data_IF_351168881624
#
_entry.id   IF_351168881624
#
_cell.length_a   1.000
_cell.length_b   1.000
_cell.length_c   1.000
_cell.angle_alpha   90.00
_cell.angle_beta   90.00
_cell.angle_gamma   90.00
#
_symmetry.space_group_name_H-M   'P 1'
#
loop_
_entity.id
_entity.type
_entity.pdbx_description
1 polymer ?
#
# COMPACT_ATOMS: atom_id res chain seq x y z
N UNK A 1 -0.84 -5.11 42.99
CA UNK A 1 0.47 -6.11 42.81
C UNK A 1 0.44 -7.26 43.63
N UNK A 2 0.73 -8.00 43.28
CA UNK A 2 1.23 -9.66 44.28
C UNK A 2 2.53 -9.74 44.01
N UNK A 3 3.20 -10.07 45.26
CA UNK A 3 4.37 -10.88 44.76
C UNK A 3 4.70 -11.97 44.52
N UNK A 4 5.94 -11.76 43.96
CA UNK A 4 6.26 -13.24 42.60
C UNK A 4 7.76 -13.65 43.43
N UNK A 5 7.86 -15.08 43.15
CA UNK A 5 9.09 -15.71 43.68
C UNK A 5 9.65 -15.39 42.51
N UNK A 6 11.38 -15.28 42.66
CA UNK A 6 12.35 -14.97 41.48
C UNK A 6 12.16 -16.63 40.35
N UNK A 7 11.80 -17.71 40.97
CA UNK A 7 11.80 -18.77 40.02
C UNK A 7 10.81 -18.84 39.88
N UNK A 8 9.47 -17.85 39.39
CA UNK A 8 8.40 -17.43 38.27
C UNK A 8 8.79 -16.60 37.09
N UNK A 9 9.40 -16.37 37.64
CA UNK A 9 10.28 -15.22 35.93
C UNK A 9 10.55 -15.95 35.31
N UNK A 10 11.06 -17.35 35.27
CA UNK A 10 11.03 -18.44 33.87
C UNK A 10 12.16 -18.05 33.33
N UNK A 11 12.29 -17.56 32.37
CA UNK A 11 13.49 -17.49 30.82
C UNK A 11 13.55 -15.88 31.11
N UNK A 12 12.69 -14.90 31.81
CA UNK A 12 13.20 -13.40 31.98
C UNK A 12 14.25 -13.29 32.46
N UNK A 13 15.47 -12.35 32.12
CA UNK A 13 16.55 -11.54 32.49
C UNK A 13 15.71 -10.69 33.61
N UNK A 14 16.48 -11.25 34.94
CA UNK A 14 16.48 -10.14 36.05
C UNK A 14 16.31 -8.87 35.91
N UNK A 15 17.57 -8.49 35.04
CA UNK A 15 18.90 -7.43 35.16
C UNK A 15 17.81 -6.71 34.08
N UNK A 16 16.55 -6.71 33.41
CA UNK A 16 15.96 -6.04 32.60
C UNK A 16 15.04 -5.70 32.94
N UNK A 17 14.39 -6.50 34.18
CA UNK A 17 13.52 -5.99 35.37
C UNK A 17 13.37 -4.43 35.87
N UNK A 18 12.67 -3.58 34.69
CA UNK A 18 12.50 -2.52 35.89
C UNK A 18 11.84 -1.87 37.14
N UNK A 19 12.48 -1.27 37.55
CA UNK A 19 11.51 -0.67 39.12
C UNK A 19 10.04 0.34 39.21
N UNK A 20 10.16 0.53 37.56
CA UNK A 20 8.75 0.83 37.22
C UNK A 20 7.73 0.59 35.86
N UNK A 21 6.29 0.60 36.54
CA UNK A 21 6.23 0.25 35.32
C UNK A 21 6.01 0.71 33.67
N UNK A 22 6.71 0.41 32.92
CA UNK A 22 6.74 1.03 31.71
C UNK A 22 5.44 0.89 30.72
N UNK A 23 4.63 1.84 30.69
CA UNK A 23 3.76 1.76 30.34
C UNK A 23 3.88 2.74 28.97
N UNK A 24 3.17 2.24 27.46
CA UNK A 24 3.06 2.73 26.05
C UNK A 24 1.96 2.52 25.86
N UNK A 25 1.35 3.98 25.46
CA UNK A 25 -0.22 3.93 24.76
C UNK A 25 0.50 4.29 23.43
N UNK A 26 -0.51 3.98 22.55
CA UNK A 26 -0.93 4.72 21.18
C UNK A 26 -2.06 4.66 20.55
N UNK A 27 -2.08 5.88 19.63
CA UNK A 27 -3.52 5.75 19.07
C UNK A 27 -4.07 5.52 17.41
N UNK A 28 -4.76 4.73 17.41
CA UNK A 28 -4.78 4.23 15.67
C UNK A 28 -6.01 4.38 15.54
N UNK A 29 -6.59 4.60 13.71
CA UNK A 29 -8.23 4.24 13.81
C UNK A 29 -7.76 3.72 12.15
N UNK A 30 -8.48 2.69 12.32
CA UNK A 30 -9.66 1.40 11.26
C UNK A 30 -10.62 1.50 10.98
N UNK A 31 -11.12 2.10 10.00
CA UNK A 31 -12.62 1.78 9.35
C UNK A 31 -13.15 2.85 10.51
N UNK A 32 -12.67 4.19 10.12
CA UNK A 32 -12.95 5.56 11.12
C UNK A 32 -13.44 5.39 12.52
N UNK A 33 -12.92 4.12 13.38
CA UNK A 33 -13.10 3.89 13.93
C UNK A 33 -11.75 4.53 15.27
N UNK A 34 -11.93 5.21 16.22
CA UNK A 34 -10.28 5.38 16.53
C UNK A 34 -10.46 3.83 17.81
N UNK A 35 -9.31 3.60 17.65
CA UNK A 35 -8.56 2.58 18.73
C UNK A 35 -7.25 3.14 19.54
N UNK A 36 -7.88 2.81 21.01
CA UNK A 36 -6.58 3.01 21.98
C UNK A 36 -5.64 1.71 22.07
N UNK A 37 -4.64 1.53 21.95
CA UNK A 37 -3.95 0.37 21.97
C UNK A 37 -2.68 0.33 23.07
N UNK A 38 -2.24 -0.08 23.92
CA UNK A 38 -1.88 -0.10 25.36
C UNK A 38 -0.90 -1.00 25.78
N UNK A 39 0.26 -1.57 25.68
CA UNK A 39 0.99 -2.47 26.50
C UNK A 39 2.47 -1.68 27.54
N UNK A 40 2.11 -2.55 28.42
CA UNK A 40 3.52 -2.86 29.96
C UNK A 40 3.73 -3.99 30.09
N UNK A 41 4.96 -3.82 30.96
CA UNK A 41 5.87 -5.41 31.31
C UNK A 41 5.04 -5.24 32.82
N UNK A 42 3.78 -6.42 32.84
CA UNK A 42 3.11 -6.55 33.96
C UNK A 42 3.97 -7.14 35.54
N UNK A 43 5.56 -6.80 35.38
CA UNK A 43 6.68 -7.34 36.32
C UNK A 43 7.37 -6.28 36.17
N UNK A 44 7.37 -5.97 38.16
CA UNK A 44 8.71 -4.56 38.32
C UNK A 44 9.12 -5.48 39.24
N UNK A 45 10.25 -4.73 39.40
CA UNK A 45 11.38 -4.85 40.67
C UNK A 45 11.40 -4.31 41.84
N UNK A 46 11.38 -4.27 43.24
CA UNK A 46 11.22 -3.61 44.10
C UNK A 46 12.26 -3.92 44.79
N UNK A 47 13.33 -3.40 45.06
CA UNK A 47 14.75 -3.89 46.06
C UNK A 47 14.95 -5.23 45.43
N UNK A 48 15.00 -6.06 46.48
CA UNK A 48 15.62 -7.62 46.25
C UNK A 48 13.89 -8.14 45.38
N UNK A 49 12.83 -8.10 45.66
CA UNK A 49 12.15 -8.37 45.38
C UNK A 49 11.03 -8.57 44.33
N UNK A 50 10.18 -9.28 43.35
CA UNK A 50 9.60 -9.04 42.26
C UNK A 50 7.89 -8.91 42.90
N UNK A 51 7.03 -7.77 41.88
CA UNK A 51 6.15 -8.21 42.20
C UNK A 51 5.56 -8.00 40.09
N UNK A 52 4.07 -8.47 40.60
CA UNK A 52 3.33 -8.60 39.38
C UNK A 52 2.26 -7.56 39.34
N UNK A 53 1.73 -7.36 38.25
CA UNK A 53 0.50 -6.32 38.43
C UNK A 53 -0.59 -7.86 38.17
N UNK A 54 -1.79 -7.32 39.30
CA UNK A 54 -2.66 -8.32 39.21
C UNK A 54 -4.02 -7.19 38.64
N UNK A 55 -4.18 -6.23 38.66
CA UNK A 55 -4.88 -5.57 38.66
C UNK A 55 -4.94 -3.96 38.49
N UNK A 56 -5.41 -3.32 37.10
CA UNK A 56 -5.30 -1.82 36.93
C UNK A 56 -6.43 -1.19 36.47
N UNK A 57 -6.35 -0.09 36.28
CA UNK A 57 -7.45 1.12 36.12
C UNK A 57 -6.51 1.58 35.25
N UNK A 58 -7.39 1.82 33.84
CA UNK A 58 -6.95 2.64 32.96
C UNK A 58 -8.22 3.92 32.42
N UNK A 59 -7.55 5.30 33.09
CA UNK A 59 -8.38 6.32 32.89
C UNK A 59 -7.61 7.17 31.64
N UNK A 60 -8.61 7.38 30.63
CA UNK A 60 -8.12 7.98 29.36
C UNK A 60 -9.49 8.91 28.85
N UNK A 61 -8.38 10.05 28.83
CA UNK A 61 -9.82 11.32 27.97
C UNK A 61 -9.80 10.92 26.30
N UNK A 62 -10.67 11.26 26.12
CA UNK A 62 -10.93 11.25 24.36
C UNK A 62 -10.53 13.20 24.37
N UNK A 63 -10.02 13.51 23.91
CA UNK A 63 -9.46 14.71 23.47
C UNK A 63 -9.48 14.89 21.49
N UNK A 64 -10.76 15.87 21.09
CA UNK A 64 -11.45 16.15 19.41
C UNK A 64 -9.98 16.66 19.08
N UNK A 65 -8.56 15.86 19.16
CA UNK A 65 -7.54 16.86 18.42
C UNK A 65 -8.47 17.15 16.88
N UNK A 66 -8.65 17.99 16.26
CA UNK A 66 -8.95 18.45 15.39
C UNK A 66 -7.27 18.09 14.36
N UNK A 67 -6.89 16.90 14.50
CA UNK A 67 -5.68 16.17 13.47
C UNK A 67 -6.49 16.42 11.99
N UNK A 68 -7.19 17.21 11.20
CA UNK A 68 -7.29 17.12 10.07
C UNK A 68 -6.38 15.85 9.70
N UNK A 69 -7.89 14.91 9.41
CA UNK A 69 -7.54 13.64 8.51
C UNK A 69 -6.68 14.26 7.56
N UNK A 70 -5.59 13.63 7.26
CA UNK A 70 -4.80 14.35 6.26
C UNK A 70 -6.08 13.83 5.05
N UNK A 71 -6.68 14.62 3.96
CA UNK A 71 -7.40 15.15 3.54
C UNK A 71 -6.99 14.04 2.64
N UNK A 72 -8.04 12.90 2.46
CA UNK A 72 -7.60 12.04 1.74
C UNK A 72 -8.08 12.96 0.24
N UNK A 73 -6.78 12.97 -0.27
CA UNK A 73 -7.21 14.42 -1.62
C UNK A 73 -8.24 13.38 -2.16
N UNK A 74 -9.61 14.01 -1.95
CA UNK A 74 -10.57 13.01 -2.52
C UNK A 74 -10.37 13.34 -4.65
N UNK A 75 -10.11 12.56 -5.44
CA UNK A 75 -9.44 12.94 -6.71
C UNK A 75 -10.78 13.75 -7.10
N UNK A 76 -11.02 14.85 -7.36
CA UNK A 76 -12.32 15.48 -7.77
C UNK A 76 -12.61 14.95 -9.54
N UNK A 77 -11.62 14.32 -10.11
CA UNK A 77 -11.29 14.87 -11.53
C UNK A 77 -10.74 13.29 -11.62
N UNK A 78 -11.09 12.30 -11.44
CA UNK A 78 -10.06 10.71 -12.21
C UNK A 78 -9.82 10.61 -13.52
N UNK A 79 -8.92 10.40 -13.97
CA UNK A 79 -8.92 10.25 -15.53
C UNK A 79 -10.38 9.43 -15.95
N UNK A 80 -10.74 8.30 -15.37
CA UNK A 80 -11.71 7.65 -15.59
C UNK A 80 -12.84 7.92 -15.68
N UNK A 81 -12.68 9.51 -15.26
CA UNK A 81 -13.99 10.14 -15.19
C UNK A 81 -15.26 10.11 -16.91
N UNK A 82 -13.81 10.19 -17.33
CA UNK A 82 -14.86 10.54 -19.16
C UNK A 82 -13.17 9.38 -20.14
N UNK A 83 -14.56 9.01 -21.19
CA UNK A 83 -13.51 8.05 -22.03
C UNK A 83 -14.18 6.84 -22.27
N UNK A 84 -13.68 5.89 -23.09
CA UNK A 84 -13.73 4.70 -23.04
C UNK A 84 -12.60 3.66 -22.61
N UNK A 85 -12.65 2.63 -21.89
CA UNK A 85 -11.90 2.28 -20.74
C UNK A 85 -12.11 1.21 -21.05
N UNK A 86 -10.65 0.39 -21.19
CA UNK A 86 -10.61 -1.09 -21.40
C UNK A 86 -9.25 -1.36 -20.42
N UNK A 87 -9.14 -2.53 -20.04
CA UNK A 87 -8.28 -3.03 -19.33
C UNK A 87 -7.63 -4.17 -19.35
N UNK A 88 -5.93 -4.68 -19.55
CA UNK A 88 -4.91 -5.71 -19.51
C UNK A 88 -4.72 -5.58 -18.84
N UNK A 89 -3.69 -6.56 -18.33
CA UNK A 89 -2.87 -6.93 -17.50
C UNK A 89 -1.50 -7.63 -18.01
N UNK A 90 0.10 -7.57 -17.38
CA UNK A 90 1.31 -8.12 -17.95
C UNK A 90 1.85 -8.16 -16.46
N UNK A 91 2.18 -9.33 -16.22
CA UNK A 91 3.16 -9.98 -15.15
C UNK A 91 4.66 -10.21 -14.62
N UNK A 92 5.09 -9.46 -16.19
CA UNK A 92 6.40 -9.37 -15.87
C UNK A 92 6.80 -7.64 -16.71
N UNK A 93 8.10 -6.99 -16.05
CA UNK A 93 8.56 -5.92 -16.72
C UNK A 93 9.01 -6.04 -17.84
N UNK A 94 8.71 -4.85 -19.18
CA UNK A 94 9.44 -5.60 -20.17
C UNK A 94 8.36 -4.68 -21.53
N UNK A 95 9.11 -4.35 -22.59
CA UNK A 95 8.15 -3.78 -23.92
C UNK A 95 7.27 -4.46 -24.37
N UNK A 96 6.09 -4.04 -24.52
CA UNK A 96 4.88 -4.47 -24.74
C UNK A 96 4.68 -3.90 -26.36
N UNK A 97 3.94 -4.64 -27.68
CA UNK A 97 3.35 -4.72 -28.41
C UNK A 97 2.06 -4.66 -28.49
N UNK A 98 1.11 -4.28 -28.35
CA UNK A 98 -0.24 -3.86 -28.35
C UNK A 98 -0.84 -3.72 -29.91
N UNK A 99 -1.18 -4.52 -30.57
CA UNK A 99 -1.26 -4.82 -32.06
C UNK A 99 -3.06 -4.36 -32.29
N UNK A 100 -3.63 -4.00 -33.28
CA UNK A 100 -4.84 -3.95 -33.82
C UNK A 100 -5.95 -5.08 -33.13
N UNK A 101 -5.52 -6.15 -33.34
CA UNK A 101 -6.03 -7.66 -32.87
C UNK A 101 -6.32 -8.26 -31.56
N UNK A 102 -5.04 -7.56 -30.64
CA UNK A 102 -4.94 -7.48 -29.45
C UNK A 102 -5.74 -6.40 -28.53
N UNK A 103 -6.26 -5.26 -29.00
CA UNK A 103 -6.92 -4.49 -28.45
C UNK A 103 -8.67 -4.63 -28.64
N UNK A 104 -8.38 -5.33 -30.20
CA UNK A 104 -10.33 -5.98 -30.44
C UNK A 104 -10.38 -7.00 -29.76
N UNK A 105 -9.61 -7.42 -29.11
CA UNK A 105 -9.45 -8.95 -28.67
C UNK A 105 -10.23 -8.80 -26.71
N UNK A 106 -9.94 -7.51 -26.44
CA UNK A 106 -10.06 -6.37 -25.32
C UNK A 106 -11.36 -5.89 -25.22
N UNK A 107 -12.01 -5.71 -26.19
CA UNK A 107 -13.20 -4.96 -26.33
C UNK A 107 -13.17 -3.45 -26.66
N UNK A 108 -11.95 -3.32 -27.46
CA UNK A 108 -11.74 -1.74 -27.87
C UNK A 108 -12.24 -1.64 -29.39
N UNK A 109 -12.58 -0.53 -29.51
CA UNK A 109 -12.96 -0.33 -31.07
C UNK A 109 -11.44 0.43 -31.32
N UNK A 110 -10.99 -0.28 -32.48
CA UNK A 110 -9.87 0.13 -32.61
C UNK A 110 -10.19 1.19 -34.24
N UNK A 111 -11.47 1.42 -34.80
CA UNK A 111 -11.43 2.21 -35.59
C UNK A 111 -11.69 3.42 -34.93
N UNK A 112 -10.64 3.93 -35.22
CA UNK A 112 -10.16 5.46 -33.83
C UNK A 112 -8.80 5.74 -34.39
N UNK A 113 -8.80 7.58 -34.72
CA UNK A 113 -7.56 7.49 -34.97
C UNK A 113 -6.85 7.09 -33.63
N UNK A 114 -5.15 6.45 -34.14
CA UNK A 114 -4.04 6.12 -33.09
C UNK A 114 -3.10 6.86 -32.25
N UNK A 115 -3.42 8.54 -32.37
CA UNK A 115 -2.87 9.00 -31.63
C UNK A 115 -3.81 9.60 -30.61
N UNK A 116 -5.13 9.31 -30.85
CA UNK A 116 -6.07 9.23 -29.36
C UNK A 116 -5.73 8.38 -28.47
N UNK A 117 -4.91 7.10 -28.66
CA UNK A 117 -5.55 6.24 -27.74
C UNK A 117 -4.01 6.10 -26.54
N UNK A 118 -4.35 6.38 -26.04
CA UNK A 118 -3.68 6.19 -24.21
C UNK A 118 -3.95 5.10 -23.54
N UNK A 119 -2.14 4.44 -22.67
CA UNK A 119 -2.38 3.92 -21.92
C UNK A 119 -1.87 4.38 -20.63
N UNK A 120 -2.61 4.18 -19.58
CA UNK A 120 -2.37 4.68 -18.60
C UNK A 120 -2.56 3.42 -17.07
N UNK A 121 -1.64 3.68 -16.20
CA UNK A 121 -0.99 2.86 -15.29
C UNK A 121 -0.14 3.26 -14.14
N UNK A 122 -0.23 2.65 -13.09
CA UNK A 122 1.01 2.90 -12.21
C UNK A 122 1.89 1.70 -12.04
N UNK A 123 2.25 1.38 -13.01
CA UNK A 123 2.96 -0.18 -12.79
C UNK A 123 2.32 -1.30 -11.89
N UNK A 124 3.26 -1.92 -11.84
CA UNK A 124 3.00 -3.42 -10.98
C UNK A 124 3.72 -2.97 -9.37
N UNK A 125 4.09 -2.19 -8.70
CA UNK A 125 4.40 -1.44 -8.17
C UNK A 125 3.74 -1.76 -6.83
N UNK A 126 4.59 -2.17 -5.88
CA UNK A 126 3.87 -2.74 -4.75
C UNK A 126 3.57 -1.32 -3.79
N UNK A 127 2.39 -1.35 -3.25
CA UNK A 127 1.86 -0.53 -2.12
C UNK A 127 2.78 -0.43 -0.99
N UNK A 128 2.91 0.59 -0.27
CA UNK A 128 3.87 0.92 0.28
C UNK A 128 3.20 0.38 2.32
N UNK A 129 3.57 0.11 2.66
CA UNK A 129 3.08 -0.50 3.89
C UNK A 129 2.52 0.91 4.46
N UNK A 130 3.21 1.82 4.71
CA UNK A 130 3.01 3.06 5.62
C UNK A 130 1.91 3.67 4.67
N UNK A 131 1.03 4.31 5.30
CA UNK A 131 0.06 5.18 4.51
C UNK A 131 0.84 6.92 4.58
N UNK A 132 2.05 7.12 5.06
CA UNK A 132 2.55 8.64 4.87
C UNK A 132 3.58 8.45 3.94
N UNK A 133 3.37 7.44 3.31
CA UNK A 133 4.15 7.43 2.02
C UNK A 133 3.36 7.63 1.29
N UNK A 134 4.09 8.47 0.47
CA UNK A 134 2.55 9.00 -0.98
C UNK A 134 3.15 8.08 -2.36
N UNK A 135 1.53 7.71 -2.68
CA UNK A 135 1.69 7.06 -4.10
C UNK A 135 0.42 7.33 -4.64
N UNK A 136 0.54 7.71 -6.13
CA UNK A 136 0.15 8.04 -7.01
C UNK A 136 -1.63 7.83 -6.48
N UNK A 137 -2.59 8.97 -6.73
CA UNK A 137 -4.11 8.84 -6.51
C UNK A 137 -4.47 8.44 -7.64
N UNK A 138 -4.30 8.55 -8.88
CA UNK A 138 -5.18 8.30 -9.81
C UNK A 138 -3.99 7.22 -10.62
N UNK A 139 -4.65 7.06 -11.93
CA UNK A 139 -3.54 6.23 -12.69
C UNK A 139 -3.01 7.81 -13.48
N UNK A 140 -1.14 7.83 -13.89
CA UNK A 140 -0.66 7.53 -14.76
C UNK A 140 -0.64 7.69 -16.12
N UNK A 141 -0.50 8.14 -16.83
CA UNK A 141 -0.22 8.28 -18.59
C UNK A 141 1.03 7.98 -18.63
N UNK A 142 0.99 6.83 -19.50
CA UNK A 142 2.34 5.95 -19.93
C UNK A 142 2.63 6.55 -21.17
N UNK A 143 4.02 6.42 -21.53
CA UNK A 143 4.81 7.19 -22.53
C UNK A 143 4.31 5.84 -23.49
N UNK A 144 4.34 6.00 -24.65
CA UNK A 144 3.95 4.95 -25.62
C UNK A 144 4.74 5.35 -27.15
N UNK A 145 5.06 4.52 -27.95
CA UNK A 145 5.10 5.36 -29.15
C UNK A 145 4.11 4.21 -30.46
N UNK A 146 3.69 4.81 -31.08
CA UNK A 146 3.30 4.35 -32.41
C UNK A 146 3.93 4.08 -33.45
N UNK A 147 3.71 2.69 -34.36
CA UNK A 147 3.97 2.58 -35.54
C UNK A 147 2.84 2.42 -36.61
N UNK A 148 2.74 3.22 -37.58
CA UNK A 148 2.04 3.51 -38.76
C UNK A 148 0.82 4.83 -38.43
N UNK A 149 1.07 5.15 -37.36
CA UNK A 149 0.35 6.26 -36.97
C UNK A 149 -0.06 7.92 -38.14
N UNK A 150 0.68 7.46 -39.10
CA UNK A 150 1.17 9.09 -40.12
C UNK A 150 -0.20 9.41 -40.93
N UNK A 151 -0.82 8.07 -41.36
CA UNK A 151 -1.97 8.24 -41.78
C UNK A 151 -3.69 8.74 -41.33
N UNK A 152 -3.33 8.48 -39.55
CA UNK A 152 -4.54 8.85 -39.08
C UNK A 152 -5.90 7.60 -39.00
N UNK A 153 -5.18 6.41 -39.07
CA UNK A 153 -6.16 5.12 -39.38
C UNK A 153 -4.84 3.98 -38.51
N UNK A 154 -5.92 3.25 -37.74
CA UNK A 154 -4.80 2.27 -37.09
C UNK A 154 -5.21 1.15 -38.11
N UNK A 155 -4.14 0.54 -39.08
CA UNK A 155 -4.64 -0.26 -39.87
C UNK A 155 -3.87 -1.74 -39.13
N UNK A 156 -4.12 -2.75 -39.93
CA UNK A 156 -3.28 -4.15 -39.85
C UNK A 156 -1.75 -4.44 -39.89
N UNK A 157 -1.25 -4.43 -38.80
CA UNK A 157 0.09 -3.95 -38.87
C UNK A 157 0.62 -2.81 -38.06
N UNK A 158 -0.09 -2.14 -37.47
CA UNK A 158 0.33 -1.10 -37.15
C UNK A 158 0.16 -1.30 -35.85
N UNK A 159 0.70 -0.85 -34.93
CA UNK A 159 1.14 -1.04 -33.20
C UNK A 159 1.42 -0.24 -32.49
N UNK A 160 1.48 -0.45 -30.76
CA UNK A 160 1.67 0.36 -30.25
C UNK A 160 2.65 0.28 -29.41
N UNK A 161 3.83 0.64 -29.28
CA UNK A 161 5.21 0.32 -28.13
C UNK A 161 4.81 0.75 -27.11
N UNK A 162 4.79 -0.38 -25.94
CA UNK A 162 5.02 0.58 -24.55
C UNK A 162 5.87 -0.16 -23.37
N UNK A 163 6.39 0.79 -22.37
CA UNK A 163 7.20 -0.59 -21.47
C UNK A 163 6.21 -0.25 -20.31
N UNK A 164 5.77 -1.82 -20.29
CA UNK A 164 5.05 -1.79 -18.83
C UNK A 164 6.02 -2.79 -17.58
N UNK A 165 5.51 -1.36 -16.21
CA UNK A 165 6.06 -2.71 -14.96
C UNK A 165 5.61 -3.59 -15.17
N UNK A 166 5.94 -4.79 -14.44
CA UNK A 166 5.22 -5.86 -14.48
C UNK A 166 5.26 -5.98 -12.44
N UNK A 167 4.71 -7.34 -11.82
CA UNK A 167 5.14 -6.79 -10.27
C UNK A 167 5.98 -7.72 -9.76
N UNK A 168 7.19 -8.00 -10.67
CA UNK A 168 8.36 -8.51 -9.91
C UNK A 168 9.33 -7.62 -9.83
N UNK A 169 8.87 -6.11 -9.39
CA UNK A 169 10.29 -5.34 -9.07
C UNK A 169 10.16 -5.22 -7.42
N UNK A 170 11.88 -4.74 -7.77
CA UNK A 170 12.27 -4.76 -5.97
C UNK A 170 12.09 -4.13 -5.21
N UNK A 171 11.40 -4.42 -3.85
CA UNK A 171 10.87 -3.24 -3.03
C UNK A 171 12.06 -3.45 -1.81
N UNK A 172 12.26 -2.70 -1.95
CA UNK A 172 13.42 -2.17 -0.73
C UNK A 172 12.68 -1.67 0.57
N UNK A 173 11.67 -1.66 0.97
CA UNK A 173 10.54 -1.17 2.13
C UNK A 173 10.70 -2.63 3.08
N UNK A 174 10.45 -3.78 2.29
CA UNK A 174 10.15 -5.00 2.16
C UNK A 174 11.16 -6.29 2.32
N UNK A 175 12.22 -5.38 1.19
CA UNK A 175 13.28 -6.56 1.61
C UNK A 175 12.69 -7.75 -0.07
N UNK A 176 12.16 -7.56 -0.84
CA UNK A 176 11.67 -8.63 -1.73
C UNK A 176 11.14 -8.33 -3.39
N UNK A 177 11.31 -8.85 -4.10
CA UNK A 177 10.77 -9.13 -5.84
C UNK A 177 9.35 -9.78 -5.36
N UNK A 178 8.05 -9.94 -4.37
CA UNK A 178 7.41 -10.30 -4.43
C UNK A 178 6.27 -9.43 -3.67
N UNK A 179 5.35 -9.17 -4.93
CA UNK A 179 4.22 -8.18 -4.51
C UNK A 179 3.66 -8.75 -3.98
N UNK A 180 3.03 -8.77 -2.53
CA UNK A 180 2.16 -8.86 -1.56
C UNK A 180 0.72 -8.83 -1.85
N UNK A 181 0.69 -8.03 -2.60
CA UNK A 181 -1.05 -7.48 -3.07
C UNK A 181 -1.85 -7.93 -4.06
N UNK A 182 -1.04 -8.12 -5.62
CA UNK A 182 -1.22 -8.79 -6.66
C UNK A 182 0.12 -9.77 -7.45
N UNK A 183 -0.82 -10.33 -8.06
CA UNK A 183 0.18 -11.35 -8.76
C UNK A 183 -0.18 -10.25 -10.61
N UNK A 184 -0.66 -9.54 -10.72
CA UNK A 184 -0.97 -8.53 -12.08
C UNK A 184 -0.51 -6.82 -12.23
N UNK A 185 0.31 -6.59 -12.80
CA UNK A 185 0.03 -5.19 -13.46
C UNK A 185 -0.88 -4.37 -14.39
N UNK A 186 -1.65 -4.14 -13.62
CA UNK A 186 -2.95 -3.28 -14.76
C UNK A 186 -2.64 -1.93 -15.53
N UNK A 187 -2.86 -2.46 -16.70
CA UNK A 187 -2.86 -1.00 -17.41
C UNK A 187 -4.46 -0.63 -18.33
#
# INVERSE_FOLDING_TARGET
YESIDISLLGVLDPAKITSKLDFKSFSSFAREKPYLSFSFNPIIKEGSSYKRVKSFTLEYTLSSSNKSLNTINSIQNSVLANGSWHRFYVEKSGVYILSKSFLQSIGFNADVDPRNIKIYGNGGRMLPLLNSIPYPNDLEENAVQFIGEQDGVFNDGDYILFYAEGVDTWNEESLTHVNQFSDKSYY
#
